data_IF_088959878774
#
_entry.id   IF_088959878774
#
_cell.length_a   1.000
_cell.length_b   1.000
_cell.length_c   1.000
_cell.angle_alpha   90.00
_cell.angle_beta   90.00
_cell.angle_gamma   90.00
#
_symmetry.space_group_name_H-M   'P 1'
#
loop_
_entity.id
_entity.type
_entity.pdbx_description
1 polymer ?
#
# COMPACT_ATOMS: atom_id res chain seq x y z
N UNK A 1 -15.68 11.52 -17.64
CA UNK A 1 -15.23 10.92 -19.46
C UNK A 1 -17.47 10.58 -19.45
N UNK A 2 -17.86 11.58 -20.64
CA UNK A 2 -19.27 11.39 -20.85
C UNK A 2 -19.10 10.33 -22.06
N UNK A 3 -19.28 8.78 -21.37
CA UNK A 3 -19.30 7.84 -22.12
C UNK A 3 -20.83 8.21 -22.05
N UNK A 4 -21.50 8.37 -23.08
CA UNK A 4 -22.61 7.92 -23.95
C UNK A 4 -22.44 6.94 -24.50
N UNK A 5 -23.18 5.80 -23.91
CA UNK A 5 -23.73 4.68 -24.16
C UNK A 5 -23.90 4.34 -25.48
N UNK A 6 -22.76 3.72 -25.90
CA UNK A 6 -22.26 3.43 -27.25
C UNK A 6 -22.35 1.84 -27.47
N UNK A 7 -23.95 1.52 -27.00
CA UNK A 7 -24.10 0.09 -26.89
C UNK A 7 -25.91 -0.46 -27.17
N UNK A 8 -26.25 0.28 -28.19
CA UNK A 8 -28.04 0.15 -28.24
C UNK A 8 -28.87 1.10 -26.95
N UNK A 9 -30.07 1.10 -27.85
CA UNK A 9 -31.09 1.34 -26.73
C UNK A 9 -31.32 0.30 -25.50
N UNK A 10 -30.46 0.13 -24.32
CA UNK A 10 -30.93 -0.67 -23.64
C UNK A 10 -32.27 0.51 -23.03
N UNK A 11 -33.57 0.20 -23.51
CA UNK A 11 -34.89 0.36 -22.47
C UNK A 11 -34.70 -0.08 -20.90
N UNK A 12 -33.85 1.78 -20.55
CA UNK A 12 -33.92 1.51 -19.00
C UNK A 12 -35.75 1.48 -19.06
N UNK A 13 -35.75 1.27 -17.57
CA UNK A 13 -36.95 1.04 -17.68
C UNK A 13 -37.32 2.08 -17.30
N UNK A 14 -38.40 2.65 -16.69
CA UNK A 14 -38.73 4.27 -15.94
C UNK A 14 -38.29 4.03 -14.09
N UNK A 15 -37.29 4.75 -13.79
CA UNK A 15 -36.32 4.50 -12.27
C UNK A 15 -37.47 5.61 -11.58
N UNK A 16 -38.24 5.21 -10.31
CA UNK A 16 -38.15 6.01 -9.35
C UNK A 16 -37.61 6.99 -8.90
N UNK A 17 -38.34 8.00 -9.53
CA UNK A 17 -37.50 9.72 -9.54
C UNK A 17 -36.61 9.83 -8.18
N UNK A 18 -36.40 9.63 -7.04
CA UNK A 18 -35.76 9.50 -5.99
C UNK A 18 -34.44 8.40 -5.62
N UNK A 19 -34.45 7.34 -7.03
CA UNK A 19 -33.83 6.02 -7.17
C UNK A 19 -32.36 6.33 -6.73
N UNK A 20 -31.59 7.37 -7.46
CA UNK A 20 -30.20 8.36 -7.37
C UNK A 20 -29.59 8.97 -6.19
N UNK A 21 -30.96 9.32 -5.64
CA UNK A 21 -31.11 9.89 -4.27
C UNK A 21 -30.88 8.83 -2.98
N UNK A 22 -31.72 7.88 -3.69
CA UNK A 22 -31.23 6.57 -2.19
C UNK A 22 -30.06 6.20 -2.52
N UNK A 23 -29.44 5.68 -3.91
CA UNK A 23 -28.21 5.49 -4.12
C UNK A 23 -27.45 6.35 -3.42
N UNK A 24 -26.78 7.75 -3.58
CA UNK A 24 -26.24 8.63 -2.96
C UNK A 24 -26.31 8.64 -1.63
N UNK A 25 -27.49 8.75 -0.71
CA UNK A 25 -27.45 8.43 0.46
C UNK A 25 -27.13 7.22 0.94
N UNK A 26 -26.95 6.16 0.30
CA UNK A 26 -26.50 4.94 0.68
C UNK A 26 -25.23 4.95 0.96
N UNK A 27 -24.39 5.22 0.07
CA UNK A 27 -23.10 5.25 -0.51
C UNK A 27 -22.50 6.15 0.62
N UNK A 28 -22.90 7.59 0.53
CA UNK A 28 -22.57 8.44 1.56
C UNK A 28 -22.58 7.75 3.07
N UNK A 29 -23.63 7.13 3.66
CA UNK A 29 -23.86 6.40 4.16
C UNK A 29 -22.47 5.56 4.84
N UNK A 30 -22.31 4.99 4.10
CA UNK A 30 -20.97 3.47 4.15
C UNK A 30 -19.87 4.40 4.39
N UNK A 31 -19.83 5.15 3.55
CA UNK A 31 -18.82 6.81 3.16
C UNK A 31 -18.01 6.84 4.50
N UNK A 32 -19.15 7.32 5.22
CA UNK A 32 -19.17 8.39 6.60
C UNK A 32 -18.43 7.44 7.60
N UNK A 33 -19.52 6.21 7.80
CA UNK A 33 -19.62 5.13 8.90
C UNK A 33 -18.08 4.74 8.76
N UNK A 34 -17.60 4.27 7.53
CA UNK A 34 -16.53 3.42 7.23
C UNK A 34 -15.22 4.95 7.67
N UNK A 35 -15.53 5.51 7.68
CA UNK A 35 -14.22 6.48 7.05
C UNK A 35 -13.53 6.43 5.98
N UNK A 36 -14.03 5.72 5.02
CA UNK A 36 -13.24 5.19 3.79
C UNK A 36 -13.70 6.53 3.10
N UNK A 37 -12.37 6.66 1.85
CA UNK A 37 -13.21 7.80 0.61
C UNK A 37 -12.98 7.33 -0.37
N UNK A 38 -14.08 7.05 -1.35
CA UNK A 38 -14.11 6.27 -2.83
C UNK A 38 -14.10 7.96 -3.41
N UNK A 39 -13.51 7.46 -4.36
CA UNK A 39 -13.17 8.97 -5.37
C UNK A 39 -14.51 8.40 -6.55
N UNK A 40 -14.05 9.61 -7.16
CA UNK A 40 -14.97 9.94 -8.36
C UNK A 40 -15.39 8.89 -8.97
N UNK A 41 -14.64 7.47 -9.85
CA UNK A 41 -14.66 6.97 -10.38
C UNK A 41 -14.97 5.62 -9.83
N UNK A 42 -14.41 5.36 -8.63
CA UNK A 42 -15.35 4.26 -7.65
C UNK A 42 -16.82 4.62 -7.36
N UNK A 43 -17.14 5.46 -6.64
CA UNK A 43 -18.51 5.75 -6.70
C UNK A 43 -19.54 5.85 -8.00
N UNK A 44 -18.99 5.92 -9.31
CA UNK A 44 -19.38 6.28 -10.28
C UNK A 44 -19.77 4.52 -10.50
N UNK A 45 -18.83 3.56 -10.32
CA UNK A 45 -18.98 1.87 -10.18
C UNK A 45 -19.81 1.18 -9.17
N UNK A 46 -19.71 2.57 -8.10
CA UNK A 46 -21.15 1.25 -7.01
C UNK A 46 -22.20 1.86 -7.65
N UNK A 47 -22.17 3.45 -8.17
CA UNK A 47 -23.65 3.15 -8.35
C UNK A 47 -24.47 2.63 -9.64
N UNK A 48 -23.62 2.63 -10.95
CA UNK A 48 -24.04 1.93 -11.97
C UNK A 48 -23.98 0.30 -11.88
N UNK A 49 -22.91 -0.12 -10.53
CA UNK A 49 -23.31 -1.60 -10.12
C UNK A 49 -24.58 -1.74 -9.30
N UNK A 50 -24.70 -0.56 -8.59
CA UNK A 50 -25.87 -1.38 -7.96
C UNK A 50 -27.43 -0.93 -9.15
N UNK A 51 -27.57 0.09 -9.95
CA UNK A 51 -28.35 0.32 -11.16
C UNK A 51 -28.47 -1.17 -11.37
N UNK A 52 -27.28 -1.77 -11.62
CA UNK A 52 -27.56 -2.96 -12.54
C UNK A 52 -28.24 -4.13 -12.21
N UNK A 53 -27.99 -4.37 -10.48
CA UNK A 53 -28.25 -5.31 -9.45
C UNK A 53 -30.11 -4.63 -9.99
N UNK A 54 -30.20 -3.85 -9.58
CA UNK A 54 -32.04 -3.34 -9.66
C UNK A 54 -32.17 -3.65 -10.77
N UNK A 55 -31.76 -3.46 -12.19
CA UNK A 55 -32.36 -3.65 -13.14
C UNK A 55 -32.73 -5.37 -13.28
N UNK A 56 -31.62 -6.41 -12.94
CA UNK A 56 -31.71 -7.36 -13.09
C UNK A 56 -32.52 -8.16 -11.75
N UNK A 57 -32.94 -8.07 -10.24
CA UNK A 57 -33.27 -8.54 -9.82
C UNK A 57 -34.59 -8.91 -9.80
N UNK A 58 -35.46 -8.45 -10.68
CA UNK A 58 -36.91 -8.74 -10.68
C UNK A 58 -36.71 -9.86 -11.72
N UNK A 59 -35.45 -10.39 -12.85
CA UNK A 59 -35.35 -11.49 -13.63
C UNK A 59 -34.34 -12.79 -13.11
N UNK A 60 -33.42 -12.62 -12.53
CA UNK A 60 -32.07 -13.09 -12.08
C UNK A 60 -31.78 -12.18 -10.74
N UNK A 61 -32.67 -12.69 -9.59
CA UNK A 61 -32.72 -12.16 -8.42
C UNK A 61 -31.32 -13.14 -7.80
N UNK A 62 -30.58 -12.28 -7.12
CA UNK A 62 -28.96 -13.00 -6.28
C UNK A 62 -29.70 -14.04 -5.38
N UNK A 63 -28.98 -15.10 -5.79
CA UNK A 63 -28.57 -16.10 -5.12
C UNK A 63 -27.39 -16.40 -4.68
N UNK A 64 -26.84 -16.45 -3.46
CA UNK A 64 -25.60 -16.67 -2.82
C UNK A 64 -25.58 -17.53 -1.61
N UNK A 65 -24.45 -18.64 -1.94
CA UNK A 65 -24.22 -19.50 -0.50
C UNK A 65 -23.90 -19.20 0.31
N UNK A 66 -24.51 -20.46 1.45
CA UNK A 66 -24.29 -19.61 3.09
C UNK A 66 -22.75 -19.70 3.35
N UNK A 67 -21.94 -20.60 3.25
CA UNK A 67 -20.61 -20.28 3.32
C UNK A 67 -19.82 -19.22 2.95
N UNK A 68 -20.49 -18.60 1.25
CA UNK A 68 -20.08 -17.47 1.06
C UNK A 68 -20.18 -15.68 1.94
N UNK A 69 -21.45 -16.49 2.45
CA UNK A 69 -22.21 -15.50 2.98
C UNK A 69 -21.23 -15.21 4.94
N UNK A 70 -21.21 -16.18 4.96
CA UNK A 70 -20.08 -16.34 6.57
C UNK A 70 -18.60 -15.97 5.65
N UNK A 71 -18.20 -15.92 4.87
CA UNK A 71 -17.01 -15.26 4.78
C UNK A 71 -17.08 -13.44 4.61
N UNK A 72 -18.39 -13.06 3.90
CA UNK A 72 -18.66 -11.95 3.77
C UNK A 72 -18.52 -11.42 5.56
N UNK A 73 -19.46 -12.09 6.22
CA UNK A 73 -19.66 -11.42 7.44
C UNK A 73 -18.14 -11.02 8.06
N UNK A 74 -17.03 -11.56 7.62
CA UNK A 74 -16.00 -11.39 8.56
C UNK A 74 -15.17 -9.78 7.41
N UNK A 75 -15.44 -9.43 6.94
CA UNK A 75 -15.25 -8.40 6.48
C UNK A 75 -15.48 -7.04 6.82
N UNK A 76 -14.59 -6.23 6.82
CA UNK A 76 -14.35 -5.31 7.67
C UNK A 76 -15.87 -3.95 7.76
N UNK A 77 -15.81 -4.55 6.29
CA UNK A 77 -17.01 -3.74 5.01
C UNK A 77 -18.62 -3.83 5.64
N UNK A 78 -18.75 -4.82 6.21
CA UNK A 78 -19.98 -5.71 6.37
C UNK A 78 -20.21 -5.22 7.46
N UNK A 79 -20.41 -4.81 8.26
CA UNK A 79 -21.32 -3.82 9.65
C UNK A 79 -21.59 -2.28 9.12
N UNK A 80 -20.76 -1.87 8.60
CA UNK A 80 -21.03 -0.43 7.58
C UNK A 80 -22.19 -0.64 6.47
N UNK A 81 -21.99 -1.90 5.98
CA UNK A 81 -22.56 -1.68 4.54
C UNK A 81 -23.82 -2.18 4.85
N UNK A 82 -24.61 -2.69 6.40
CA UNK A 82 -25.29 -3.56 6.95
C UNK A 82 -26.32 -2.46 7.42
N UNK A 83 -25.47 -1.26 8.22
CA UNK A 83 -26.05 -0.49 8.76
C UNK A 83 -26.65 0.45 7.78
N UNK A 84 -25.91 1.04 6.95
CA UNK A 84 -26.66 2.11 5.78
C UNK A 84 -27.94 1.47 5.19
N UNK A 85 -27.80 -0.53 4.88
CA UNK A 85 -28.91 -0.58 4.09
C UNK A 85 -30.43 -0.93 5.29
N UNK A 86 -30.06 -1.12 6.58
CA UNK A 86 -31.11 -1.20 7.48
C UNK A 86 -31.47 0.81 7.77
N UNK A 87 -31.02 1.90 7.77
CA UNK A 87 -31.02 2.85 7.96
C UNK A 87 -31.73 3.51 6.89
N UNK A 88 -30.90 3.55 5.27
CA UNK A 88 -31.48 4.23 3.98
C UNK A 88 -32.66 4.03 3.63
N UNK A 89 -33.41 4.47 3.16
CA UNK A 89 -34.19 3.97 2.02
C UNK A 89 -33.97 3.19 0.96
N UNK A 90 -32.90 2.84 0.27
CA UNK A 90 -32.17 1.98 -0.47
C UNK A 90 -33.06 0.53 -0.26
N UNK A 91 -32.61 0.19 0.55
CA UNK A 91 -33.61 -1.10 1.04
C UNK A 91 -34.97 -1.37 0.09
N UNK A 92 -35.48 -0.50 0.30
CA UNK A 92 -37.01 -0.24 -0.76
C UNK A 92 -37.19 -1.05 -2.25
N UNK A 93 -36.34 -0.48 -2.45
CA UNK A 93 -35.49 -0.51 -3.71
C UNK A 93 -34.98 -2.18 -4.51
N UNK A 94 -34.98 -3.12 -3.27
CA UNK A 94 -34.30 -4.00 -3.92
C UNK A 94 -34.90 -5.43 -2.80
N UNK A 95 -34.71 -6.37 -3.36
CA UNK A 95 -34.71 -7.82 -2.45
C UNK A 95 -33.70 -8.07 -1.71
N UNK A 96 -34.13 -8.91 -0.67
CA UNK A 96 -33.25 -8.81 0.64
C UNK A 96 -31.90 -9.06 0.12
N UNK A 97 -31.56 -10.22 -0.71
CA UNK A 97 -30.40 -10.66 -0.70
C UNK A 97 -29.35 -9.94 -1.65
N UNK A 98 -30.04 -8.61 -2.32
CA UNK A 98 -29.00 -8.00 -3.05
C UNK A 98 -28.23 -6.79 -2.19
N UNK A 99 -28.61 -6.94 -1.06
CA UNK A 99 -27.26 -6.29 -0.20
C UNK A 99 -26.16 -7.09 -0.22
N UNK A 100 -26.20 -8.43 -0.62
CA UNK A 100 -24.62 -8.77 -0.44
C UNK A 100 -24.07 -8.70 -1.74
N UNK A 101 -24.87 -8.19 -2.60
CA UNK A 101 -24.15 -7.38 -4.30
C UNK A 101 -23.50 -6.21 -3.94
N UNK A 102 -24.62 -5.15 -2.98
CA UNK A 102 -23.68 -4.23 -2.40
C UNK A 102 -22.48 -4.25 -1.92
N UNK A 103 -22.44 -5.29 -1.18
CA UNK A 103 -21.62 -5.07 -0.78
C UNK A 103 -20.39 -6.08 -1.05
N UNK A 104 -20.03 -6.78 -1.88
CA UNK A 104 -19.15 -7.10 -2.84
C UNK A 104 -18.50 -5.73 -3.14
N UNK A 105 -19.35 -5.07 -4.19
CA UNK A 105 -19.19 -4.06 -4.74
C UNK A 105 -18.20 -2.86 -3.57
N UNK A 106 -18.61 -2.77 -2.39
CA UNK A 106 -18.03 -2.25 -1.39
C UNK A 106 -16.36 -2.73 -1.63
N UNK A 107 -16.31 -3.81 -1.18
CA UNK A 107 -15.30 -4.92 -1.00
C UNK A 107 -14.15 -4.52 -1.83
N UNK A 108 -14.96 -4.63 -3.03
CA UNK A 108 -14.08 -4.63 -4.45
C UNK A 108 -13.38 -3.32 -4.69
N UNK A 109 -14.33 -2.22 -4.52
CA UNK A 109 -14.30 -1.17 -4.76
C UNK A 109 -12.64 -0.30 -4.29
N UNK A 110 -11.92 0.45 -4.81
CA UNK A 110 -10.52 0.66 -4.21
C UNK A 110 -10.99 2.34 -3.39
N UNK A 111 -10.72 2.21 -2.50
CA UNK A 111 -10.78 3.80 -1.05
C UNK A 111 -9.46 4.20 -0.95
N UNK A 112 -9.65 5.43 -0.09
CA UNK A 112 -8.35 6.03 0.43
C UNK A 112 -9.12 6.27 1.71
N UNK A 113 -8.51 7.60 2.45
CA UNK A 113 -8.39 7.87 3.72
C UNK A 113 -8.00 9.21 4.14
N UNK A 114 -8.46 10.34 4.37
CA UNK A 114 -8.01 11.77 5.04
C UNK A 114 -7.01 11.60 6.19
N UNK A 115 -7.43 10.30 7.52
CA UNK A 115 -6.09 10.53 7.89
C UNK A 115 -5.40 9.54 8.58
N UNK A 116 -4.27 9.16 9.03
CA UNK A 116 -3.69 8.37 9.43
C UNK A 116 -3.83 7.55 10.07
N UNK A 117 -4.81 7.73 11.61
CA UNK A 117 -5.42 6.70 12.51
C UNK A 117 -6.52 6.40 11.34
N UNK A 118 -7.39 6.53 10.72
CA UNK A 118 -8.53 5.56 9.65
C UNK A 118 -7.42 4.46 9.16
N UNK A 119 -6.21 4.98 8.86
CA UNK A 119 -5.52 3.92 8.07
C UNK A 119 -4.95 2.72 8.82
N UNK A 120 -4.89 3.49 9.83
CA UNK A 120 -4.35 2.35 11.04
C UNK A 120 -5.07 1.68 11.97
N UNK A 121 -6.45 2.26 12.13
CA UNK A 121 -7.77 0.91 12.31
C UNK A 121 -8.39 0.23 11.18
N UNK A 122 -8.48 0.49 10.30
CA UNK A 122 -8.53 -0.59 9.07
C UNK A 122 -7.60 -1.22 8.48
N UNK A 123 -6.25 -0.78 8.93
CA UNK A 123 -5.18 -1.80 8.64
C UNK A 123 -5.18 -2.91 9.39
N UNK A 124 -5.34 -2.78 10.74
CA UNK A 124 -5.64 -3.74 11.96
C UNK A 124 -6.81 -4.67 11.74
N UNK A 125 -7.84 -4.17 11.68
CA UNK A 125 -9.17 -5.02 10.89
C UNK A 125 -8.94 -6.02 10.05
N UNK A 126 -7.90 -5.32 8.83
CA UNK A 126 -7.45 -6.11 7.86
C UNK A 126 -6.54 -6.83 7.74
N UNK A 127 -5.63 -6.92 8.52
CA UNK A 127 -4.71 -7.81 8.53
C UNK A 127 -4.76 -8.90 9.55
N UNK A 128 -5.85 -8.77 10.58
CA UNK A 128 -6.25 -10.11 11.48
C UNK A 128 -6.69 -11.45 9.97
N UNK A 129 -7.87 -10.29 9.57
CA UNK A 129 -8.34 -11.26 8.42
C UNK A 129 -7.73 -12.07 7.24
N UNK A 130 -6.98 -11.12 6.74
CA UNK A 130 -5.85 -11.46 5.24
C UNK A 130 -4.70 -11.88 6.04
N UNK A 131 -4.20 -11.45 6.67
CA UNK A 131 -2.90 -11.86 7.33
C UNK A 131 -2.67 -13.31 8.41
N UNK A 132 -3.03 -12.58 9.58
CA UNK A 132 -3.19 -13.26 10.91
C UNK A 132 -4.13 -15.08 10.34
N UNK A 133 -5.36 -14.76 9.98
CA UNK A 133 -6.01 -15.89 10.10
C UNK A 133 -5.88 -16.61 8.91
N UNK A 134 -5.14 -16.04 7.98
CA UNK A 134 -4.62 -17.38 6.58
C UNK A 134 -3.39 -17.60 6.19
N UNK A 135 -2.98 -18.97 6.35
CA UNK A 135 -2.11 -19.57 6.50
C UNK A 135 -1.66 -19.93 5.21
N UNK A 136 -2.35 -19.68 4.16
CA UNK A 136 -1.84 -19.54 2.68
C UNK A 136 -1.05 -18.07 2.20
N UNK A 137 -1.94 -16.88 3.17
CA UNK A 137 -0.95 -15.72 2.67
C UNK A 137 0.04 -15.13 3.29
N UNK A 138 0.17 -16.62 4.61
CA UNK A 138 1.57 -15.87 5.20
C UNK A 138 2.58 -17.37 4.45
N UNK A 139 1.98 -18.06 4.08
CA UNK A 139 3.22 -18.86 2.86
C UNK A 139 3.74 -18.08 1.71
N UNK A 140 2.85 -17.08 1.00
CA UNK A 140 2.89 -16.48 0.33
C UNK A 140 3.90 -15.42 0.37
N UNK A 141 3.79 -14.90 2.08
CA UNK A 141 4.73 -13.69 2.62
C UNK A 141 5.89 -14.11 2.59
N UNK A 142 5.92 -15.73 3.30
CA UNK A 142 7.52 -16.00 3.30
C UNK A 142 8.43 -16.89 2.04
N UNK A 143 7.91 -16.91 1.36
CA UNK A 143 7.98 -17.16 -0.29
C UNK A 143 8.75 -15.33 -0.90
N UNK A 144 8.19 -14.29 -0.52
CA UNK A 144 8.69 -13.22 -1.01
C UNK A 144 9.54 -12.83 -0.03
N UNK A 145 9.68 -13.18 1.37
CA UNK A 145 11.31 -12.98 2.13
C UNK A 145 11.92 -13.92 2.26
N UNK A 146 11.95 -15.08 1.34
CA UNK A 146 12.94 -16.02 0.96
C UNK A 146 13.39 -15.30 -0.01
N UNK A 147 12.73 -15.02 -0.98
CA UNK A 147 13.09 -14.57 -2.67
C UNK A 147 13.90 -13.24 -2.46
N UNK A 148 13.95 -11.94 -1.95
CA UNK A 148 14.17 -10.84 -2.08
C UNK A 148 15.34 -10.63 -0.45
N UNK A 149 15.06 -11.74 0.61
CA UNK A 149 16.11 -11.77 1.59
C UNK A 149 15.89 -10.58 2.00
N UNK A 150 14.44 -10.41 2.48
CA UNK A 150 13.93 -9.47 3.22
C UNK A 150 13.06 -9.57 3.99
N UNK A 151 12.61 -9.21 5.54
CA UNK A 151 11.20 -9.38 6.46
C UNK A 151 10.52 -8.83 5.47
N UNK A 152 9.18 -8.82 5.30
CA UNK A 152 8.29 -8.41 4.71
C UNK A 152 6.86 -8.68 5.79
N UNK A 153 6.70 -9.48 7.15
CA UNK A 153 6.06 -9.54 8.10
C UNK A 153 6.20 -8.10 8.95
N UNK A 154 4.98 -7.53 9.26
CA UNK A 154 5.33 -6.42 10.11
C UNK A 154 5.84 -4.72 9.35
N UNK A 155 6.29 -5.15 7.73
CA UNK A 155 6.22 -4.17 6.73
C UNK A 155 4.61 -3.78 6.91
N UNK A 156 4.27 -2.69 7.15
CA UNK A 156 3.05 -2.20 6.81
C UNK A 156 2.85 -1.59 5.52
N UNK A 157 3.49 -1.42 4.76
CA UNK A 157 3.24 -1.17 3.35
C UNK A 157 3.41 -2.05 2.79
N UNK A 158 3.92 -3.20 2.77
CA UNK A 158 3.67 -4.25 2.02
C UNK A 158 2.70 -5.46 2.06
N UNK A 159 2.18 -5.12 3.73
CA UNK A 159 1.01 -6.13 3.77
C UNK A 159 -0.11 -6.04 3.60
N UNK A 160 -0.25 -4.53 3.51
CA UNK A 160 -1.36 -3.30 3.00
C UNK A 160 -1.36 -3.01 1.69
N UNK A 161 -0.21 -3.74 0.84
CA UNK A 161 -0.59 -3.37 -0.66
C UNK A 161 -0.76 -4.74 -1.18
N UNK A 162 -0.32 -6.18 -0.09
CA UNK A 162 -1.28 -7.72 -0.29
C UNK A 162 -2.62 -7.47 -0.08
N UNK A 163 -2.45 -7.36 0.81
CA UNK A 163 -3.96 -7.13 1.28
C UNK A 163 -5.02 -6.34 0.43
N UNK A 164 -4.66 -5.36 -0.25
CA UNK A 164 -5.27 -4.51 -1.32
C UNK A 164 -5.38 -5.73 -2.53
N UNK A 165 -4.43 -6.14 -3.39
CA UNK A 165 -4.52 -7.13 -4.07
C UNK A 165 -5.28 -8.35 -3.87
N UNK A 166 -5.36 -9.35 -2.44
CA UNK A 166 -6.36 -10.23 -2.09
C UNK A 166 -7.56 -9.71 -2.49
N UNK A 167 -8.16 -8.33 -1.72
CA UNK A 167 -9.39 -7.75 -1.45
C UNK A 167 -9.72 -7.40 -3.25
N UNK A 168 -9.41 -6.93 -4.03
CA UNK A 168 -9.97 -6.85 -5.23
C UNK A 168 -9.48 -8.34 -6.22
N UNK A 169 -8.82 -9.43 -5.83
CA UNK A 169 -9.09 -10.73 -6.85
C UNK A 169 -9.58 -11.52 -6.12
N UNK A 170 -10.74 -11.19 -4.98
CA UNK A 170 -11.35 -12.45 -4.21
C UNK A 170 -12.40 -12.87 -4.94
N UNK A 171 -12.44 -14.72 -5.04
CA UNK A 171 -13.59 -14.97 -5.68
C UNK A 171 -13.32 -14.94 -7.02
N UNK A 172 -12.46 -14.23 -7.62
CA UNK A 172 -12.38 -13.96 -9.25
C UNK A 172 -13.57 -12.78 -9.59
N UNK A 173 -14.00 -11.92 -8.67
CA UNK A 173 -14.93 -10.99 -9.16
C UNK A 173 -14.67 -9.93 -9.85
N UNK A 174 -13.21 -9.50 -9.58
CA UNK A 174 -12.44 -8.26 -10.60
C UNK A 174 -12.56 -8.75 -12.11
N UNK A 175 -13.06 -9.97 -12.83
CA UNK A 175 -13.16 -10.22 -13.76
C UNK A 175 -14.43 -9.44 -14.50
N UNK A 176 -15.06 -9.06 -13.34
CA UNK A 176 -16.46 -8.22 -13.21
C UNK A 176 -16.44 -6.55 -13.28
N UNK A 177 -15.14 -6.54 -12.62
CA UNK A 177 -15.41 -4.84 -11.67
C UNK A 177 -14.98 -4.39 -13.27
N UNK A 178 -14.87 -3.02 -13.62
CA UNK A 178 -13.82 -1.94 -14.36
C UNK A 178 -12.96 -1.74 -13.40
N UNK A 179 -11.76 -1.53 -14.17
CA UNK A 179 -10.24 -0.88 -13.19
C UNK A 179 -10.00 0.09 -13.72
N UNK A 180 -8.77 0.80 -13.30
CA UNK A 180 -7.93 2.00 -13.70
C UNK A 180 -6.78 0.73 -14.10
N UNK A 181 -6.23 0.92 -15.70
CA UNK A 181 -5.39 0.48 -16.26
C UNK A 181 -4.05 1.01 -15.37
N UNK A 182 -2.90 0.30 -15.04
CA UNK A 182 -1.78 0.37 -14.90
C UNK A 182 -0.29 0.63 -15.84
N UNK A 183 0.33 1.34 -15.57
CA UNK A 183 1.28 1.20 -16.78
C UNK A 183 3.15 1.16 -15.96
N UNK A 184 3.36 0.20 -16.15
CA UNK A 184 4.80 -0.24 -15.98
C UNK A 184 5.76 0.25 -16.42
N UNK A 185 6.73 0.78 -16.15
CA UNK A 185 7.60 1.59 -16.26
C UNK A 185 8.83 -0.17 -16.98
N UNK A 186 10.18 0.52 -16.97
CA UNK A 186 11.03 -1.03 -17.85
C UNK A 186 11.30 -1.79 -16.86
N UNK A 187 11.91 -1.06 -15.08
CA UNK A 187 12.32 -2.05 -13.95
C UNK A 187 11.07 -2.17 -13.61
N UNK A 188 10.13 -2.26 -13.50
CA UNK A 188 8.70 -3.13 -12.99
C UNK A 188 8.29 -3.88 -14.09
N UNK A 189 8.75 -4.03 -15.25
CA UNK A 189 8.50 -4.69 -15.84
C UNK A 189 8.94 -6.48 -15.37
N UNK A 190 9.96 -5.84 -15.24
CA UNK A 190 11.24 -6.90 -14.84
C UNK A 190 10.95 -7.40 -13.58
N UNK A 191 10.50 -6.87 -12.61
CA UNK A 191 9.99 -6.86 -11.18
C UNK A 191 8.68 -8.16 -11.35
N UNK A 192 7.79 -7.70 -12.05
CA UNK A 192 6.54 -8.09 -12.29
C UNK A 192 7.30 -9.85 -12.92
N UNK A 193 7.71 -9.59 -14.04
CA UNK A 193 8.38 -11.47 -14.36
C UNK A 193 9.38 -11.88 -13.49
N UNK A 194 9.76 -11.41 -12.42
CA UNK A 194 10.55 -11.82 -11.57
C UNK A 194 9.63 -12.79 -10.21
N UNK A 195 8.82 -11.87 -9.93
CA UNK A 195 7.41 -11.90 -8.95
C UNK A 195 6.12 -12.88 -9.40
N UNK A 196 6.07 -13.27 -10.43
CA UNK A 196 5.18 -13.94 -11.39
C UNK A 196 5.19 -15.46 -10.62
N UNK A 197 6.55 -16.40 -10.90
CA UNK A 197 6.44 -17.34 -11.03
C UNK A 197 5.90 -17.54 -9.41
N UNK A 198 6.57 -16.82 -8.49
CA UNK A 198 5.89 -17.12 -6.54
C UNK A 198 4.85 -16.93 -6.72
N UNK A 199 3.93 -16.28 -7.60
CA UNK A 199 2.37 -16.07 -7.24
C UNK A 199 1.51 -17.54 -8.02
N UNK A 200 2.75 -17.81 -9.16
CA UNK A 200 2.23 -19.10 -10.05
C UNK A 200 2.43 -20.34 -9.03
N UNK A 201 3.49 -20.06 -8.08
CA UNK A 201 3.58 -21.39 -7.67
C UNK A 201 2.84 -21.50 -6.44
N UNK A 202 2.22 -20.52 -5.81
CA UNK A 202 1.19 -19.85 -4.30
C UNK A 202 0.27 -20.33 -5.25
N UNK A 203 -0.43 -19.91 -6.39
CA UNK A 203 -1.81 -20.20 -6.56
C UNK A 203 -2.04 -21.73 -7.20
N UNK A 204 -0.76 -22.42 -7.47
CA UNK A 204 -1.06 -24.12 -7.28
C UNK A 204 -1.23 -24.78 -6.62
N UNK A 205 -1.08 -24.04 -5.37
CA UNK A 205 -1.41 -25.06 -3.76
C UNK A 205 -2.27 -24.81 -3.11
N UNK A 206 -3.50 -23.56 -3.93
CA UNK A 206 -4.74 -23.14 -3.20
C UNK A 206 -5.21 -24.82 -3.57
N UNK A 207 -6.58 -25.07 -2.45
CA UNK A 207 -7.66 -25.78 -2.69
C UNK A 207 -8.51 -25.26 -3.45
N UNK A 208 -8.43 -24.00 -4.20
CA UNK A 208 -9.41 -23.46 -5.24
C UNK A 208 -8.71 -22.48 -6.32
N UNK A 209 -9.12 -22.22 -7.77
CA UNK A 209 -9.10 -21.76 -8.72
C UNK A 209 -8.85 -20.30 -8.66
N UNK A 210 -8.17 -19.88 -7.78
CA UNK A 210 -8.10 -18.33 -8.04
C UNK A 210 -7.63 -17.86 -8.85
N UNK A 211 -7.89 -16.83 -9.46
CA UNK A 211 -7.25 -15.52 -11.05
C UNK A 211 -6.70 -14.68 -10.77
N UNK A 212 -5.35 -14.58 -10.71
CA UNK A 212 -4.85 -12.55 -10.57
C UNK A 212 -4.98 -12.38 -12.23
N UNK A 213 -5.63 -10.93 -12.01
CA UNK A 213 -5.70 -10.74 -13.28
C UNK A 213 -4.43 -9.81 -13.61
N UNK A 214 -4.14 -9.62 -14.65
CA UNK A 214 -2.53 -8.85 -14.68
C UNK A 214 -2.23 -7.44 -14.43
N UNK A 215 -3.77 -7.01 -14.49
CA UNK A 215 -4.00 -4.77 -14.27
C UNK A 215 -3.43 -5.19 -12.38
N UNK A 216 -4.70 -6.18 -11.96
CA UNK A 216 -4.37 -6.36 -10.36
C UNK A 216 -2.26 -6.39 -10.24
N UNK A 217 -1.97 -7.64 -10.81
CA UNK A 217 -0.72 -7.76 -10.37
C UNK A 217 0.68 -6.09 -10.62
N UNK A 218 -0.21 -5.35 -12.01
CA UNK A 218 0.76 -4.54 -12.29
C UNK A 218 0.71 -2.89 -11.14
N UNK A 219 -0.53 -3.20 -10.76
CA UNK A 219 -0.99 -2.42 -9.28
C UNK A 219 0.12 -2.59 -7.81
N UNK A 220 -0.04 -4.04 -7.92
CA UNK A 220 1.21 -4.20 -6.41
C UNK A 220 2.28 -4.36 -7.07
N UNK A 221 2.54 -4.62 -8.17
CA UNK A 221 4.07 -4.29 -8.54
C UNK A 221 4.58 -2.45 -8.37
N UNK A 222 3.87 -1.77 -8.61
CA UNK A 222 3.77 -0.37 -8.78
C UNK A 222 4.25 0.06 -6.47
N UNK A 223 3.45 -0.40 -5.87
CA UNK A 223 3.47 -0.78 -5.06
C UNK A 223 5.28 -1.02 -3.94
N UNK A 224 5.22 -2.24 -4.58
CA UNK A 224 6.33 -3.46 -4.30
C UNK A 224 7.45 -2.83 -4.60
N UNK A 225 8.11 -2.24 -6.29
CA UNK A 225 9.19 -1.72 -6.35
C UNK A 225 8.88 -0.25 -5.79
N UNK A 226 7.88 0.62 -4.75
CA UNK A 226 8.54 1.23 -4.07
C UNK A 226 8.89 1.12 -2.57
N UNK A 227 8.25 0.02 -2.18
CA UNK A 227 8.81 -0.44 -0.70
C UNK A 227 10.02 -1.41 -0.97
N UNK A 228 10.62 -1.69 -2.43
CA UNK A 228 12.14 -2.68 -1.96
C UNK A 228 12.95 -1.46 -2.77
N UNK A 229 12.45 -0.09 -2.99
CA UNK A 229 13.19 0.49 -3.46
C UNK A 229 13.47 1.58 -1.65
N UNK A 230 12.52 1.15 -1.06
CA UNK A 230 12.60 1.88 0.54
C UNK A 230 13.91 0.60 0.87
N UNK A 231 14.77 0.66 -0.07
CA UNK A 231 15.64 -0.59 0.92
C UNK A 231 17.01 0.82 1.50
N UNK A 232 17.09 0.35 3.04
CA UNK A 232 18.24 0.84 3.89
C UNK A 232 19.06 0.27 3.42
N UNK A 233 19.81 1.25 2.15
CA UNK A 233 20.93 1.01 1.88
C UNK A 233 22.01 0.78 3.63
N UNK A 234 22.52 0.30 4.20
CA UNK A 234 23.32 0.32 5.53
C UNK A 234 24.54 1.33 5.35
N UNK A 235 24.54 2.83 5.75
CA UNK A 235 25.16 3.55 5.79
C UNK A 235 25.90 3.44 6.80
N UNK A 236 27.40 3.38 6.70
CA UNK A 236 28.36 3.54 7.83
C UNK A 236 28.90 4.39 7.94
N UNK A 237 28.08 5.42 8.68
CA UNK A 237 29.00 7.13 9.06
C UNK A 237 29.73 6.70 10.39
N UNK A 238 30.98 7.34 10.30
CA UNK A 238 32.14 8.08 10.88
C UNK A 238 32.08 9.23 10.94
N UNK A 239 31.94 9.87 12.85
CA UNK A 239 32.55 10.67 12.94
C UNK A 239 34.02 10.96 13.45
N UNK A 240 34.31 12.45 13.10
CA UNK A 240 35.29 13.01 12.87
C UNK A 240 35.02 14.78 13.80
N UNK A 241 35.31 14.50 14.92
CA UNK A 241 35.11 15.36 15.90
C UNK A 241 36.17 15.40 17.15
N UNK A 242 36.64 16.28 17.73
CA UNK A 242 37.44 16.40 19.48
C UNK A 242 36.60 16.81 20.47
N UNK A 243 35.36 16.45 20.25
CA UNK A 243 34.56 16.59 21.29
C UNK A 243 33.31 15.26 21.45
N UNK A 244 33.67 15.05 22.84
CA UNK A 244 32.76 13.84 23.27
C UNK A 244 31.73 14.01 22.96
N UNK A 245 31.00 15.18 23.96
CA UNK A 245 29.75 15.83 23.70
C UNK A 245 29.05 15.77 22.22
N UNK A 246 29.90 16.28 21.58
CA UNK A 246 29.36 16.52 19.84
C UNK A 246 29.03 15.46 19.07
N UNK A 247 29.55 14.40 19.25
CA UNK A 247 30.14 12.84 18.78
C UNK A 247 28.82 12.39 19.39
N UNK A 248 28.23 12.30 20.92
CA UNK A 248 27.03 12.26 21.27
C UNK A 248 25.61 12.80 20.52
N UNK A 249 26.02 14.19 20.22
CA UNK A 249 24.76 14.75 19.38
C UNK A 249 24.38 14.01 18.17
N UNK A 250 25.94 13.74 16.99
CA UNK A 250 25.96 13.48 16.20
C UNK A 250 25.19 12.74 15.35
N UNK A 251 26.01 11.35 16.72
CA UNK A 251 24.89 10.22 16.92
C UNK A 251 23.92 10.01 16.74
N UNK A 252 22.88 10.69 18.07
CA UNK A 252 21.91 10.74 18.68
C UNK A 252 20.75 10.94 17.16
N UNK A 253 20.95 12.33 16.59
CA UNK A 253 20.87 12.82 15.39
C UNK A 253 20.61 12.30 14.23
N UNK A 254 21.37 11.11 14.42
CA UNK A 254 21.62 10.42 12.88
C UNK A 254 20.87 8.89 13.25
N UNK A 255 21.05 8.54 14.39
CA UNK A 255 19.94 7.49 14.96
C UNK A 255 18.60 7.60 15.08
N UNK A 256 18.07 8.83 15.12
CA UNK A 256 16.99 9.54 14.75
C UNK A 256 16.40 9.25 13.46
N UNK A 257 17.34 9.01 12.16
CA UNK A 257 16.58 9.13 11.15
C UNK A 257 16.29 7.86 10.74
N UNK A 258 14.63 7.72 11.19
CA UNK A 258 14.42 5.92 10.68
C UNK A 258 14.35 5.36 9.19
N UNK A 259 14.52 6.46 8.41
CA UNK A 259 14.04 6.04 6.81
C UNK A 259 15.14 5.64 6.50
N UNK A 260 16.83 5.58 6.60
CA UNK A 260 17.88 5.02 6.14
C UNK A 260 18.55 3.99 7.71
N UNK A 261 19.18 2.95 7.46
CA UNK A 261 19.91 2.02 8.03
C UNK A 261 21.26 2.57 8.40
N UNK A 262 21.10 3.57 9.01
CA UNK A 262 22.48 3.92 9.99
C UNK A 262 23.36 3.58 10.53
N UNK A 263 24.57 3.00 10.28
CA UNK A 263 25.64 2.54 11.45
C UNK A 263 26.60 3.42 12.12
N UNK A 264 26.25 4.17 12.85
CA UNK A 264 27.45 5.00 13.35
C UNK A 264 28.79 4.02 13.50
N UNK A 265 29.77 4.17 13.37
CA UNK A 265 31.16 3.49 13.84
C UNK A 265 31.12 3.46 15.67
N UNK A 266 31.26 3.19 16.56
CA UNK A 266 31.36 3.79 17.72
C UNK A 266 32.73 4.48 17.94
N UNK A 267 33.36 4.32 16.96
CA UNK A 267 34.82 4.64 17.60
C UNK A 267 34.83 7.07 17.10
N UNK A 268 35.15 7.65 18.35
CA UNK A 268 35.28 8.68 17.89
C UNK A 268 36.70 8.99 17.28
N UNK A 269 36.63 9.74 16.01
CA UNK A 269 38.00 10.08 15.10
C UNK A 269 38.37 11.22 15.50
N UNK A 270 39.27 11.83 15.62
CA UNK A 270 39.63 12.84 16.54
C UNK A 270 40.37 14.09 14.98
N UNK A 271 40.64 13.31 13.99
CA UNK A 271 41.51 13.95 12.59
C UNK A 271 40.77 13.07 11.50
N UNK A 272 41.38 13.55 10.53
CA UNK A 272 41.11 13.04 9.39
C UNK A 272 42.83 12.40 8.57
N UNK A 273 42.87 11.26 8.88
CA UNK A 273 44.11 10.31 8.96
C UNK A 273 43.41 9.72 7.72
N UNK A 274 44.82 8.66 7.01
CA UNK A 274 44.85 7.94 5.96
C UNK A 274 43.29 6.75 5.96
N UNK A 275 43.42 6.48 7.06
CA UNK A 275 42.49 5.32 7.17
C UNK A 275 40.88 6.12 7.06
N UNK A 276 40.58 7.36 7.46
CA UNK A 276 39.51 7.90 7.30
C UNK A 276 39.24 8.25 5.81
N UNK A 277 40.41 8.76 5.17
CA UNK A 277 40.17 9.02 3.97
C UNK A 277 39.94 7.74 3.20
N UNK A 278 40.73 6.80 3.02
CA UNK A 278 40.44 5.83 2.50
C UNK A 278 38.94 5.23 2.26
N UNK A 279 38.24 4.94 3.77
CA UNK A 279 37.14 4.96 3.73
C UNK A 279 36.37 5.74 3.77
N UNK A 280 36.52 7.27 3.21
CA UNK A 280 35.92 7.88 2.14
C UNK A 280 35.22 7.09 0.87
N UNK A 281 36.30 6.72 0.31
CA UNK A 281 36.07 6.07 -0.80
C UNK A 281 35.26 4.94 -1.30
N UNK A 282 34.60 4.12 -0.21
CA UNK A 282 33.74 3.62 -0.04
C UNK A 282 32.26 3.84 -0.11
N UNK A 283 31.59 2.73 -1.22
CA UNK A 283 30.00 3.47 -1.68
C UNK A 283 28.84 3.50 -0.53
N UNK A 284 28.96 2.82 0.56
CA UNK A 284 28.24 2.83 1.39
C UNK A 284 28.98 3.96 3.03
N UNK A 285 29.58 4.21 2.72
CA UNK A 285 30.20 4.83 3.58
C UNK A 285 30.59 6.82 3.67
N UNK A 286 30.34 7.01 5.08
CA UNK A 286 29.74 8.46 5.17
C UNK A 286 30.70 8.90 6.29
N UNK A 287 31.54 10.32 6.15
CA UNK A 287 32.77 10.65 7.19
C UNK A 287 31.88 12.00 7.70
N UNK A 288 31.09 12.38 8.68
CA UNK A 288 30.66 13.59 9.22
C UNK A 288 31.72 13.79 9.79
N UNK A 289 32.62 15.26 9.63
CA UNK A 289 33.70 15.75 9.95
C UNK A 289 33.61 17.26 10.30
N UNK A 290 33.57 17.03 11.54
CA UNK A 290 33.19 18.72 12.38
C UNK A 290 33.85 19.99 11.47
N UNK A 291 33.46 21.49 10.78
CA UNK A 291 33.83 21.85 10.37
C UNK A 291 35.08 22.70 10.91
N UNK A 292 35.99 22.37 12.27
CA UNK A 292 36.84 22.48 12.58
C UNK A 292 38.41 21.62 12.71
N UNK A 293 38.43 20.69 12.11
CA UNK A 293 39.02 19.76 11.52
C UNK A 293 38.44 19.68 10.04
N UNK A 294 37.99 19.73 9.50
CA UNK A 294 37.71 20.11 7.74
C UNK A 294 38.62 20.88 7.13
N UNK A 295 39.93 19.68 6.43
CA UNK A 295 41.07 20.38 5.84
C UNK A 295 40.71 20.59 4.38
N UNK A 296 41.46 21.15 3.59
CA UNK A 296 41.27 21.16 2.13
C UNK A 296 41.39 20.13 1.49
N UNK A 297 41.90 18.76 1.88
CA UNK A 297 41.94 17.48 1.17
C UNK A 297 40.90 16.81 1.46
N UNK A 298 39.95 17.16 2.67
CA UNK A 298 38.75 16.73 2.41
C UNK A 298 37.75 16.99 1.42
N UNK A 299 38.24 18.42 0.83
CA UNK A 299 36.96 18.78 -0.51
C UNK A 299 37.11 17.61 -1.52
N UNK A 300 38.21 16.59 -1.60
CA UNK A 300 38.72 15.96 -2.95
C UNK A 300 37.63 14.52 -2.66
N UNK A 301 36.85 14.90 -1.41
CA UNK A 301 36.11 13.19 -1.20
C UNK A 301 34.49 13.66 -0.55
N UNK A 302 33.56 13.33 -1.90
CA UNK A 302 32.28 14.10 -1.88
C UNK A 302 31.36 13.72 -0.48
N UNK A 303 32.21 12.17 -0.09
CA UNK A 303 31.48 11.43 1.35
C UNK A 303 31.77 11.88 2.28
N UNK A 304 32.97 12.92 2.36
CA UNK A 304 33.39 13.82 3.52
C UNK A 304 32.51 15.29 3.59
N UNK A 305 31.55 14.82 4.53
CA UNK A 305 30.29 15.64 4.74
C UNK A 305 30.73 16.94 6.27
N UNK A 306 30.97 18.04 5.77
CA UNK A 306 31.26 19.39 7.12
C UNK A 306 30.13 19.17 7.70
N UNK A 307 30.77 19.24 9.16
CA UNK A 307 29.40 19.23 10.17
C UNK A 307 29.81 20.02 11.04
N UNK A 308 28.52 20.54 11.96
CA UNK A 308 28.29 21.62 12.99
C UNK A 308 26.78 21.25 13.64
N UNK A 309 26.95 21.22 15.16
CA UNK A 309 26.10 21.21 15.71
C UNK A 309 24.75 21.87 15.11
N UNK A 310 24.93 23.34 14.98
CA UNK A 310 23.81 24.11 14.30
C UNK A 310 23.35 23.63 12.71
N UNK A 311 24.39 22.74 11.73
CA UNK A 311 24.43 22.43 10.68
C UNK A 311 23.64 20.65 10.48
N UNK A 312 23.61 19.96 11.70
CA UNK A 312 23.47 18.59 11.92
C UNK A 312 22.48 18.04 11.01
N UNK A 313 21.42 18.68 10.80
CA UNK A 313 19.78 18.09 9.63
C UNK A 313 20.37 18.41 8.14
N UNK A 314 20.90 19.29 7.75
CA UNK A 314 21.32 19.62 6.84
C UNK A 314 22.54 18.68 5.72
N UNK A 315 23.26 18.57 6.88
CA UNK A 315 24.61 17.77 6.79
C UNK A 315 24.22 16.09 6.25
N UNK A 316 23.20 15.84 7.39
CA UNK A 316 22.23 14.20 7.02
C UNK A 316 21.55 14.46 5.93
N UNK A 317 21.00 15.20 5.33
CA UNK A 317 20.32 15.50 3.82
C UNK A 317 21.46 15.26 3.00
N UNK A 318 22.65 15.67 2.96
CA UNK A 318 23.66 15.72 1.93
C UNK A 318 24.44 14.20 2.22
N UNK A 319 24.61 14.38 3.19
CA UNK A 319 25.31 12.38 3.64
C UNK A 319 24.67 11.71 2.60
N UNK A 320 23.18 11.67 2.67
CA UNK A 320 22.17 10.74 2.77
C UNK A 320 22.31 10.91 0.96
N UNK A 321 22.10 12.11 0.02
CA UNK A 321 21.80 12.13 -0.90
C UNK A 321 23.19 12.03 -1.67
N UNK A 322 24.45 12.25 -1.34
CA UNK A 322 25.54 11.85 -2.01
C UNK A 322 25.47 10.30 -2.41
N UNK A 323 24.52 9.59 -2.26
CA UNK A 323 24.23 8.24 -2.93
C UNK A 323 23.34 8.15 -4.25
N UNK A 324 24.99 8.50 -5.47
CA UNK A 324 24.09 7.89 -6.81
C UNK A 324 25.03 7.65 -7.56
#
# INVERSE_FOLDING_TARGET
MNVTYRTGTLKIPTLPADYFLAIDEFIESVTFNSRRIYDKDNREILRIGLLISYLSQKKHPLSIEQDFISELQKRPIYQYVMDAWHTTKLKHYYQENEVYFALILFNLSDYGFNSYQAIEEDFCHLHQVFIEDSQSIKQLITQFESYFNRKFIGNRAFERALIRLMRTAWDNYQLFVPEKFYLLSPEQQSLLAEIQPLFNQWLAQLPYRLRLKINCLDAFVIELSGILRINKTKLHVRIVTNSDVKYLIYREALESVTTFDMEVDPVVYQHLDEAIKSAAQQENTRILCEKTLYTPEAEQFPTIVPVSVDTIEKSIVWAVQAVR
#
